data_IF_720103030290
#
_entry.id   IF_720103030290
#
_cell.length_a   1.000
_cell.length_b   1.000
_cell.length_c   1.000
_cell.angle_alpha   90.00
_cell.angle_beta   90.00
_cell.angle_gamma   90.00
#
_symmetry.space_group_name_H-M   'P 1'
#
loop_
_entity.id
_entity.type
_entity.pdbx_description
1 polymer ?
#
# COMPACT_ATOMS: atom_id res chain seq x y z
N UNK A 1 -27.82 -11.42 12.41
CA UNK A 1 -27.20 -10.11 13.15
C UNK A 1 -25.67 -10.09 12.69
N UNK A 2 -24.44 -11.11 13.24
CA UNK A 2 -23.59 -10.76 13.17
C UNK A 2 -22.76 -10.16 12.09
N UNK A 3 -22.96 -10.80 10.67
CA UNK A 3 -22.67 -10.83 9.13
C UNK A 3 -22.84 -9.10 9.26
N UNK A 4 -23.67 -8.82 9.43
CA UNK A 4 -24.21 -6.96 9.55
C UNK A 4 -23.71 -6.33 9.89
N UNK A 5 -22.69 -6.71 11.57
CA UNK A 5 -22.24 -5.89 11.99
C UNK A 5 -20.97 -5.98 11.28
N UNK A 6 -20.18 -7.09 11.15
CA UNK A 6 -19.02 -7.14 10.60
C UNK A 6 -18.60 -6.56 9.27
N UNK A 7 -19.93 -6.32 8.49
CA UNK A 7 -19.95 -5.54 7.08
C UNK A 7 -19.85 -3.83 7.22
N UNK A 8 -20.80 -3.16 8.61
CA UNK A 8 -20.76 -2.29 8.97
C UNK A 8 -19.40 -1.96 9.43
N UNK A 9 -18.95 -2.58 10.35
CA UNK A 9 -17.53 -2.01 11.04
C UNK A 9 -16.19 -1.79 9.79
N UNK A 10 -16.03 -3.02 8.88
CA UNK A 10 -15.53 -2.92 7.60
C UNK A 10 -15.46 -2.06 6.59
N UNK A 11 -16.64 -1.43 6.35
CA UNK A 11 -17.21 -0.23 6.05
C UNK A 11 -16.56 1.32 6.79
N UNK A 12 -17.08 1.09 8.10
CA UNK A 12 -16.54 2.10 8.73
C UNK A 12 -15.24 2.47 8.68
N UNK A 13 -14.18 1.67 9.26
CA UNK A 13 -13.23 1.71 9.13
C UNK A 13 -12.29 1.74 8.07
N UNK A 14 -12.87 1.41 6.84
CA UNK A 14 -12.67 1.14 5.21
C UNK A 14 -12.46 2.86 4.80
N UNK A 15 -13.77 3.36 5.02
CA UNK A 15 -14.09 4.94 4.20
C UNK A 15 -12.96 5.89 4.59
N UNK A 16 -12.50 6.16 5.83
CA UNK A 16 -11.36 6.95 6.45
C UNK A 16 -10.34 6.55 5.42
N UNK A 17 -9.76 4.84 5.62
CA UNK A 17 -8.43 4.59 4.89
C UNK A 17 -8.82 5.07 3.43
N UNK A 18 -9.40 4.74 2.69
CA UNK A 18 -9.68 5.03 1.17
C UNK A 18 -9.80 6.43 1.06
N UNK A 19 -10.60 7.21 1.68
CA UNK A 19 -9.82 8.60 1.52
C UNK A 19 -8.73 9.45 1.40
N UNK A 20 -7.86 8.79 2.50
CA UNK A 20 -6.89 9.15 2.77
C UNK A 20 -5.78 8.61 1.43
N UNK A 21 -5.66 7.30 0.98
CA UNK A 21 -5.47 7.14 0.11
C UNK A 21 -5.74 7.42 -1.38
N UNK A 22 -6.62 7.83 -1.67
CA UNK A 22 -7.13 8.44 -2.61
C UNK A 22 -6.54 9.97 -2.55
N UNK A 23 -6.68 10.72 -1.74
CA UNK A 23 -5.79 12.42 -1.33
C UNK A 23 -4.01 11.99 -1.74
N UNK A 24 -3.99 10.86 -1.74
CA UNK A 24 -2.06 11.08 -1.15
C UNK A 24 -1.71 10.78 -3.15
N UNK A 25 -3.36 10.02 -4.10
CA UNK A 25 -2.96 9.73 -5.45
C UNK A 25 -2.79 11.19 -5.80
N UNK A 26 -3.89 11.86 -5.51
CA UNK A 26 -4.32 13.19 -5.62
C UNK A 26 -3.02 14.31 -6.31
N UNK A 27 -2.31 14.07 -4.53
CA UNK A 27 -1.55 14.93 -4.20
C UNK A 27 -0.12 14.64 -4.88
N UNK A 28 -0.11 13.34 -5.40
CA UNK A 28 1.21 12.96 -6.32
C UNK A 28 0.71 13.15 -7.99
N UNK A 29 -0.07 13.35 -8.13
CA UNK A 29 -0.06 14.06 -9.32
C UNK A 29 -0.24 15.43 -9.54
N UNK A 30 -1.18 15.91 -8.48
CA UNK A 30 -1.15 17.53 -9.10
C UNK A 30 0.84 17.85 -8.54
N UNK A 31 1.51 17.13 -7.56
CA UNK A 31 2.92 18.01 -7.56
C UNK A 31 3.44 17.12 -8.92
N UNK A 32 3.70 16.12 -9.27
CA UNK A 32 3.82 16.24 -10.94
C UNK A 32 3.64 16.72 -12.40
N UNK A 33 2.25 17.55 -11.87
CA UNK A 33 1.76 18.59 -12.59
C UNK A 33 2.75 20.39 -12.49
N UNK A 34 2.85 20.11 -10.88
CA UNK A 34 4.17 21.53 -10.71
C UNK A 34 5.42 21.19 -11.07
N UNK A 35 5.97 20.11 -11.11
CA UNK A 35 7.20 19.84 -11.20
C UNK A 35 7.58 19.93 -12.86
N UNK A 36 6.65 19.25 -13.68
CA UNK A 36 6.67 19.20 -15.27
C UNK A 36 6.42 21.10 -15.74
N UNK A 37 6.48 21.79 -15.14
CA UNK A 37 6.78 22.72 -15.41
C UNK A 37 7.97 23.73 -15.37
N UNK A 38 9.01 22.72 -14.57
CA UNK A 38 10.23 23.03 -14.59
C UNK A 38 11.50 22.46 -15.22
N UNK A 39 10.78 21.55 -16.06
CA UNK A 39 10.85 20.95 -17.64
C UNK A 39 11.77 19.29 -17.60
N UNK A 40 12.12 18.47 -18.58
CA UNK A 40 12.11 17.63 -18.88
C UNK A 40 13.16 16.57 -17.42
N UNK A 41 14.27 17.44 -17.12
CA UNK A 41 15.40 17.04 -15.93
C UNK A 41 14.67 16.83 -15.08
N UNK A 42 13.62 18.18 -14.61
CA UNK A 42 13.38 17.71 -13.45
C UNK A 42 12.38 17.19 -12.80
N UNK A 43 11.43 16.08 -13.96
CA UNK A 43 10.35 15.67 -14.15
C UNK A 43 11.24 14.13 -13.94
N UNK A 44 12.18 13.85 -14.81
CA UNK A 44 13.42 12.94 -14.76
C UNK A 44 13.77 12.65 -13.16
N UNK A 45 14.38 13.80 -12.60
CA UNK A 45 15.05 13.72 -11.79
C UNK A 45 14.14 13.26 -10.26
N UNK A 46 13.07 13.82 -10.20
CA UNK A 46 11.58 13.61 -9.11
C UNK A 46 11.10 12.05 -9.36
N UNK A 47 10.79 11.76 -10.26
CA UNK A 47 10.34 10.26 -10.77
C UNK A 47 11.45 8.88 -10.71
N UNK A 48 12.72 9.41 -10.62
CA UNK A 48 13.44 8.39 -9.93
C UNK A 48 13.27 8.91 -8.36
N UNK A 49 13.55 10.25 -7.57
CA UNK A 49 13.16 10.16 -6.24
C UNK A 49 11.75 9.53 -5.97
N UNK A 50 10.62 9.93 -6.65
CA UNK A 50 9.75 9.02 -6.19
C UNK A 50 9.58 7.33 -6.40
N UNK A 51 10.20 7.06 -7.09
CA UNK A 51 10.57 5.48 -7.11
C UNK A 51 11.33 5.03 -5.90
N UNK A 52 12.42 5.55 -5.92
CA UNK A 52 13.64 5.74 -4.53
C UNK A 52 12.53 5.44 -3.14
N UNK A 53 11.42 6.77 -3.22
CA UNK A 53 10.86 6.53 -1.79
C UNK A 53 9.71 5.45 -2.04
N UNK A 54 9.21 5.17 -2.75
CA UNK A 54 8.16 3.78 -3.35
C UNK A 54 8.82 2.42 -2.36
N UNK A 55 9.90 2.59 -2.82
CA UNK A 55 10.66 1.24 -2.19
C UNK A 55 11.43 1.50 -0.73
N UNK A 56 11.38 2.74 -0.34
CA UNK A 56 11.81 2.87 1.14
C UNK A 56 10.34 3.11 2.00
N UNK A 57 8.96 3.00 1.08
CA UNK A 57 7.93 2.68 1.48
C UNK A 57 7.58 1.07 2.12
N UNK A 58 8.20 0.38 0.97
CA UNK A 58 8.35 -1.21 1.75
C UNK A 58 8.90 -0.82 3.25
N UNK A 59 9.85 -0.43 3.96
CA UNK A 59 10.59 -0.59 4.86
C UNK A 59 9.83 -0.08 5.75
N UNK A 60 9.46 0.92 5.20
CA UNK A 60 7.59 1.78 6.68
C UNK A 60 6.88 0.53 6.79
N UNK A 61 6.18 -0.11 5.93
CA UNK A 61 5.51 -1.07 6.52
C UNK A 61 6.06 -2.41 7.08
N UNK A 62 7.21 -2.38 7.14
CA UNK A 62 7.56 -3.43 8.32
C UNK A 62 7.35 -2.94 9.64
N UNK A 63 7.32 -1.64 10.53
CA UNK A 63 7.19 -1.24 11.38
C UNK A 63 5.75 -0.48 11.51
N UNK A 64 5.24 0.33 10.60
CA UNK A 64 3.90 1.14 10.52
C UNK A 64 2.61 -0.55 10.44
N UNK A 65 2.32 -1.44 10.05
CA UNK A 65 1.76 -2.51 9.42
C UNK A 65 1.91 -3.20 10.52
N UNK A 66 2.98 -3.76 11.33
CA UNK A 66 3.19 -4.45 12.00
C UNK A 66 2.93 -4.18 13.25
N UNK A 67 3.26 -2.33 13.73
CA UNK A 67 2.26 -2.09 15.19
C UNK A 67 0.89 -2.02 14.76
N UNK A 68 0.18 -1.79 13.70
CA UNK A 68 -1.05 -1.62 13.47
C UNK A 68 -1.25 -2.63 14.26
N UNK A 69 -1.19 -3.70 13.45
CA UNK A 69 -2.02 -5.48 14.01
C UNK A 69 -1.74 -5.38 15.43
N UNK A 70 -0.47 -5.61 16.03
CA UNK A 70 -0.25 -5.94 17.77
C UNK A 70 -1.30 -5.51 18.68
N UNK A 71 -1.51 -3.53 17.85
CA UNK A 71 -1.74 -3.09 18.80
C UNK A 71 -3.29 -3.13 18.80
N UNK A 72 -3.83 -3.59 17.40
CA UNK A 72 -5.39 -3.85 17.40
C UNK A 72 -5.84 -4.95 18.30
N UNK A 73 -4.73 -5.73 18.07
CA UNK A 73 -4.81 -7.32 18.74
C UNK A 73 -5.20 -6.99 20.71
N UNK A 74 -3.58 -6.00 21.28
CA UNK A 74 -3.81 -5.79 22.45
C UNK A 74 -5.09 -5.21 23.03
N UNK A 75 -5.29 -3.85 21.92
CA UNK A 75 -6.57 -3.02 21.89
C UNK A 75 -7.97 -4.48 22.50
N UNK A 76 -8.23 -5.48 21.27
CA UNK A 76 -8.93 -6.16 21.58
C UNK A 76 -9.04 -7.04 22.69
N UNK A 77 -7.84 -7.35 23.46
CA UNK A 77 -7.43 -8.64 24.35
C UNK A 77 -7.45 -7.31 26.00
N UNK A 78 -8.02 -6.11 25.70
CA UNK A 78 -8.02 -5.11 27.08
C UNK A 78 -7.15 -5.47 27.50
N UNK A 79 -5.35 -5.41 27.01
CA UNK A 79 -4.28 -5.66 27.97
C UNK A 79 -3.57 -4.47 27.66
N UNK A 80 -3.41 -3.54 28.51
CA UNK A 80 -2.37 -1.96 28.53
C UNK A 80 -0.81 -2.80 28.68
N UNK A 81 -0.73 -3.93 29.03
CA UNK A 81 1.00 -4.20 28.75
C UNK A 81 1.48 -4.54 27.72
N UNK A 82 0.68 -5.14 26.93
CA UNK A 82 0.21 -5.73 25.50
C UNK A 82 0.62 -4.61 24.45
N UNK A 83 -0.28 -3.46 25.13
CA UNK A 83 -0.67 -2.47 23.99
C UNK A 83 0.83 -1.35 24.17
N UNK A 84 1.38 -1.21 25.34
CA UNK A 84 2.31 -0.19 25.64
C UNK A 84 3.74 -0.96 24.93
N UNK A 85 3.65 -2.29 25.03
CA UNK A 85 4.85 -3.12 24.31
C UNK A 85 4.71 -3.03 22.96
N UNK A 86 3.63 -3.04 22.36
CA UNK A 86 3.42 -2.84 20.49
C UNK A 86 4.04 -1.42 20.25
N UNK A 87 3.77 -0.53 20.86
CA UNK A 87 3.81 1.01 20.66
C UNK A 87 5.73 1.02 20.89
N UNK A 88 5.95 0.77 21.71
CA UNK A 88 7.46 0.40 22.02
C UNK A 88 8.56 0.26 21.38
N UNK A 89 7.69 -1.15 20.84
CA UNK A 89 8.34 -2.05 20.00
C UNK A 89 8.31 -0.94 18.86
N UNK A 90 7.18 -0.80 18.16
CA UNK A 90 7.29 0.16 16.76
C UNK A 90 7.81 1.09 16.96
N UNK A 91 7.85 2.08 18.10
CA UNK A 91 9.00 3.54 18.23
C UNK A 91 10.41 2.92 18.18
N UNK A 92 10.97 1.70 18.76
CA UNK A 92 12.38 1.07 19.23
C UNK A 92 12.85 -0.16 17.12
N UNK A 93 11.87 -0.41 16.47
CA UNK A 93 11.82 -0.50 15.27
C UNK A 93 12.53 0.51 14.43
N UNK A 94 11.45 1.42 14.23
CA UNK A 94 11.30 3.08 13.63
C UNK A 94 12.72 3.38 13.99
N UNK A 95 13.05 3.76 15.40
CA UNK A 95 14.58 4.32 15.84
C UNK A 95 15.66 3.39 15.29
N UNK A 96 15.45 2.76 15.23
CA UNK A 96 16.52 1.40 14.67
C UNK A 96 16.51 1.89 12.77
N UNK A 97 15.42 2.06 12.41
CA UNK A 97 15.40 1.88 10.78
C UNK A 97 15.76 3.53 10.18
N UNK A 98 15.25 4.24 10.93
CA UNK A 98 15.58 5.70 10.79
C UNK A 98 16.84 6.13 10.92
N UNK A 99 17.96 5.75 11.42
CA UNK A 99 19.25 6.37 11.34
C UNK A 99 19.84 5.28 10.04
N UNK A 100 19.65 4.12 9.52
CA UNK A 100 19.81 4.04 8.68
C UNK A 100 19.49 4.03 6.89
N UNK A 101 18.29 4.59 6.84
CA UNK A 101 17.34 5.17 5.91
C UNK A 101 17.60 6.41 5.81
N UNK A 102 17.59 7.22 6.60
CA UNK A 102 17.68 8.65 6.50
C UNK A 102 18.99 8.81 6.30
N UNK A 103 20.04 8.76 7.02
CA UNK A 103 21.61 8.63 7.22
C UNK A 103 22.44 7.75 5.93
N UNK A 104 22.24 6.77 5.72
CA UNK A 104 22.54 5.67 4.99
C UNK A 104 22.31 6.42 3.44
N UNK A 105 20.73 7.02 3.35
CA UNK A 105 20.30 7.24 2.03
C UNK A 105 21.28 8.75 1.44
N UNK A 106 21.26 9.49 2.77
CA UNK A 106 22.11 10.45 2.58
C UNK A 106 23.03 10.82 1.88
N UNK A 107 23.85 9.37 2.72
CA UNK A 107 25.61 9.24 2.13
C UNK A 107 25.32 8.72 1.06
N UNK A 108 24.63 7.99 0.57
CA UNK A 108 24.82 7.20 -1.03
C UNK A 108 23.86 7.86 -2.36
N UNK A 109 22.99 9.30 -2.20
CA UNK A 109 22.16 9.46 -2.52
C UNK A 109 22.97 10.12 -4.28
N UNK A 110 24.08 10.57 -4.07
CA UNK A 110 24.54 10.82 -5.45
C UNK A 110 24.84 9.44 -6.31
N UNK A 111 25.28 8.23 -5.39
CA UNK A 111 25.48 7.19 -5.96
C UNK A 111 24.13 6.42 -6.66
N UNK A 112 23.39 6.30 -5.78
CA UNK A 112 21.56 6.46 -6.26
C UNK A 112 21.28 7.20 -7.54
N UNK A 113 21.38 8.67 -7.80
CA UNK A 113 21.33 9.39 -8.63
C UNK A 113 22.29 9.37 -9.89
N UNK A 114 23.39 8.29 -9.82
CA UNK A 114 24.25 8.00 -11.06
C UNK A 114 23.54 6.53 -11.69
N UNK A 115 23.35 6.18 -10.79
CA UNK A 115 22.65 4.52 -10.33
C UNK A 115 21.71 4.58 -11.46
N UNK A 116 20.35 5.18 -11.46
CA UNK A 116 19.02 5.54 -11.83
C UNK A 116 19.37 6.08 -13.22
N UNK A 117 19.97 7.40 -12.95
CA UNK A 117 20.06 8.60 -14.58
C UNK A 117 21.24 8.53 -15.05
N UNK A 118 22.48 7.53 -15.02
CA UNK A 118 23.83 7.41 -15.65
C UNK A 118 24.76 8.35 -15.10
N UNK A 119 25.49 8.51 -15.52
CA UNK A 119 26.92 9.33 -15.08
C UNK A 119 26.55 11.05 -16.17
N UNK A 120 26.52 12.05 -15.43
CA UNK A 120 26.58 13.47 -15.66
C UNK A 120 25.03 13.51 -16.38
N UNK A 121 24.80 15.29 -16.00
CA UNK A 121 23.77 15.74 -16.63
C UNK A 121 23.57 16.51 -15.46
N UNK A 122 22.06 17.77 -15.92
CA UNK A 122 21.20 18.46 -15.39
C UNK A 122 20.51 17.92 -14.29
N UNK A 123 19.90 16.49 -14.70
CA UNK A 123 18.73 15.62 -14.13
C UNK A 123 19.83 15.17 -12.81
N UNK A 124 20.71 14.70 -13.18
CA UNK A 124 21.37 13.86 -11.59
C UNK A 124 21.75 14.48 -10.70
N UNK A 125 22.31 16.53 -11.22
CA UNK A 125 22.67 17.54 -9.70
C UNK A 125 21.03 17.76 -9.56
N UNK A 126 20.24 17.66 -10.15
CA UNK A 126 18.66 18.39 -9.31
C UNK A 126 18.10 16.64 -8.53
N UNK A 127 18.78 15.51 -9.05
CA UNK A 127 18.15 14.93 -8.36
C UNK A 127 19.01 14.40 -7.24
N UNK A 128 20.04 14.50 -6.85
CA UNK A 128 21.59 14.54 -5.88
C UNK A 128 20.54 15.60 -4.69
N UNK A 129 20.18 17.05 -5.38
CA UNK A 129 20.01 18.13 -4.46
C UNK A 129 18.28 17.79 -3.73
N UNK A 130 17.52 17.22 -4.43
CA UNK A 130 16.14 16.25 -4.00
C UNK A 130 16.76 15.28 -3.23
N UNK A 131 17.06 14.26 -3.52
CA UNK A 131 17.49 13.49 -2.31
C UNK A 131 18.62 14.15 -0.89
N UNK A 132 19.25 14.80 -1.27
CA UNK A 132 19.43 16.59 -0.43
C UNK A 132 18.57 15.84 0.93
N UNK A 133 17.37 16.34 0.76
CA UNK A 133 16.00 17.05 1.57
C UNK A 133 15.27 15.77 1.95
N UNK A 134 14.55 15.08 0.79
CA UNK A 134 13.80 13.89 0.59
C UNK A 134 14.24 12.62 1.76
N UNK A 135 15.44 12.25 1.59
CA UNK A 135 16.15 11.33 2.38
C UNK A 135 15.95 11.10 3.66
N UNK A 136 16.67 12.69 4.11
CA UNK A 136 16.61 12.73 5.62
C UNK A 136 15.11 13.25 6.39
N UNK A 137 14.38 13.38 5.31
CA UNK A 137 12.97 13.69 5.46
C UNK A 137 11.82 12.43 5.51
N UNK A 138 12.91 11.27 5.23
CA UNK A 138 12.10 9.73 5.45
C UNK A 138 12.10 9.63 6.97
N UNK A 139 12.88 10.48 7.85
CA UNK A 139 12.89 10.39 9.29
C UNK A 139 11.52 10.82 9.72
N UNK A 140 10.75 11.55 9.05
CA UNK A 140 9.68 12.32 9.38
C UNK A 140 8.70 11.66 8.69
N UNK A 141 8.45 10.86 7.64
CA UNK A 141 7.60 9.86 7.38
C UNK A 141 7.44 8.89 8.35
N UNK A 142 8.66 8.55 7.72
CA UNK A 142 8.65 7.11 9.07
C UNK A 142 8.02 7.15 10.10
N UNK A 143 8.06 8.51 11.10
CA UNK A 143 7.49 8.70 12.51
C UNK A 143 5.87 8.60 11.95
N UNK A 144 5.56 9.39 10.74
CA UNK A 144 4.43 9.82 10.73
C UNK A 144 3.90 8.47 10.37
N UNK A 145 3.96 7.58 9.86
CA UNK A 145 3.78 6.38 9.20
C UNK A 145 3.03 5.14 10.86
N UNK A 146 4.12 5.46 11.34
CA UNK A 146 4.07 4.74 13.06
C UNK A 146 2.97 5.41 13.56
N UNK A 147 2.69 6.89 13.65
CA UNK A 147 2.00 7.24 14.67
C UNK A 147 0.30 7.40 13.54
N UNK A 148 0.41 6.46 12.71
CA UNK A 148 -0.98 6.53 11.67
C UNK A 148 -1.31 5.10 12.24
N UNK A 149 0.07 4.03 12.29
CA UNK A 149 -0.35 2.58 12.58
C UNK A 149 -0.73 2.28 14.04
N UNK A 150 -0.22 3.05 14.77
CA UNK A 150 -0.41 3.21 16.35
C UNK A 150 -2.28 3.79 16.41
N UNK A 151 -2.55 4.74 15.60
CA UNK A 151 -4.07 5.20 15.42
C UNK A 151 -4.92 4.32 14.73
N UNK A 152 -4.77 3.76 13.87
CA UNK A 152 -5.20 2.30 13.17
C UNK A 152 -5.69 1.33 13.87
N UNK A 153 -4.49 0.94 14.41
CA UNK A 153 -4.40 -0.34 15.07
C UNK A 153 -5.48 -0.01 16.71
N UNK A 154 -5.56 1.30 17.38
CA UNK A 154 -6.58 1.66 17.76
C UNK A 154 -7.90 1.31 17.96
N UNK A 155 -7.95 1.74 17.04
CA UNK A 155 -9.50 1.27 15.90
C UNK A 155 -9.99 3.25 15.27
N UNK A 156 -8.48 4.17 15.62
CA UNK A 156 -9.01 5.34 15.39
C UNK A 156 -8.55 5.43 13.43
N UNK A 157 -9.18 5.26 12.65
CA UNK A 157 -9.33 5.33 11.20
C UNK A 157 -9.24 7.03 10.33
N UNK A 158 -10.19 7.61 11.35
CA UNK A 158 -10.40 9.22 10.77
C UNK A 158 -9.24 10.07 11.25
N UNK A 159 -8.76 9.82 12.11
CA UNK A 159 -7.36 10.89 12.42
C UNK A 159 -6.33 11.20 11.14
N UNK A 160 -5.73 9.73 11.20
CA UNK A 160 -5.01 9.48 10.15
C UNK A 160 -5.23 9.90 8.53
N UNK A 161 -6.93 9.68 8.38
CA UNK A 161 -7.33 10.57 7.25
C UNK A 161 -7.54 12.28 7.26
N UNK A 162 -7.54 12.73 8.33
CA UNK A 162 -7.25 13.75 8.60
C UNK A 162 -6.03 14.42 8.57
N UNK A 163 -5.15 13.57 9.18
CA UNK A 163 -3.77 14.02 8.98
C UNK A 163 -3.06 13.96 7.70
N UNK A 164 -3.68 13.04 6.87
CA UNK A 164 -3.26 12.43 5.10
C UNK A 164 -4.21 14.24 4.44
N UNK A 165 -4.69 14.28 4.97
CA UNK A 165 -5.56 15.66 4.42
C UNK A 165 -5.03 17.43 4.72
N UNK A 166 -4.81 17.14 5.57
CA UNK A 166 -3.78 18.04 5.97
C UNK A 166 -2.23 18.01 5.34
N UNK A 167 -1.47 16.98 5.44
CA UNK A 167 -0.70 17.08 4.39
C UNK A 167 -0.74 17.42 2.92
N UNK A 168 -1.71 16.37 2.70
CA UNK A 168 -2.12 17.20 0.91
C UNK A 168 -2.31 18.09 0.74
N UNK A 169 -3.19 18.90 1.56
CA UNK A 169 -4.09 20.53 1.26
C UNK A 169 -2.78 21.39 1.78
N UNK A 170 -1.56 21.01 2.72
CA UNK A 170 -0.67 21.70 2.81
C UNK A 170 0.40 21.41 1.55
N UNK A 171 0.82 20.38 1.09
CA UNK A 171 1.58 20.37 0.04
C UNK A 171 1.04 21.02 -1.42
N UNK A 172 -0.73 21.21 -1.02
CA UNK A 172 -0.96 21.95 -2.99
C UNK A 172 -0.75 23.54 -2.47
N UNK A 173 -0.59 23.60 -1.29
CA UNK A 173 -0.35 25.13 -0.91
C UNK A 173 0.89 25.65 -1.36
N UNK A 174 1.87 24.79 -0.47
CA UNK A 174 3.57 25.04 -0.41
C UNK A 174 4.28 24.61 -1.63
N UNK A 175 3.15 24.01 -2.49
CA UNK A 175 4.20 23.45 -3.79
C UNK A 175 4.42 24.51 -4.56
N UNK A 176 3.30 25.31 -4.98
CA UNK A 176 3.41 26.71 -5.77
C UNK A 176 4.31 27.41 -5.70
N UNK A 177 4.73 27.85 -4.11
CA UNK A 177 5.09 28.97 -3.56
C UNK A 177 6.73 28.40 -3.84
N UNK A 178 6.69 27.03 -3.35
CA UNK A 178 8.44 27.00 -3.09
C UNK A 178 8.90 26.59 -4.12
N UNK A 179 8.22 25.78 -5.13
CA UNK A 179 9.06 25.63 -6.35
C UNK A 179 9.13 26.37 -6.99
N UNK A 180 8.36 27.68 -7.26
CA UNK A 180 9.16 28.77 -7.89
C UNK A 180 9.82 29.14 -7.38
N UNK A 181 10.50 28.97 -6.48
CA UNK A 181 11.68 30.17 -5.51
C UNK A 181 12.72 28.85 -5.40
N UNK A 182 12.46 27.74 -5.59
CA UNK A 182 13.74 26.69 -5.33
C UNK A 182 13.98 25.60 -6.08
N UNK A 183 12.27 25.42 -7.22
CA UNK A 183 12.85 24.54 -7.99
C UNK A 183 12.41 23.63 -7.47
N UNK A 184 13.28 22.46 -8.17
CA UNK A 184 13.15 20.63 -7.48
C UNK A 184 13.16 20.81 -5.98
N UNK A 185 14.45 21.37 -5.47
CA UNK A 185 14.57 21.45 -3.84
C UNK A 185 13.19 21.84 -2.91
N UNK A 186 12.43 23.01 -4.24
CA UNK A 186 11.45 23.07 -3.15
C UNK A 186 10.23 22.29 -2.98
N UNK A 187 10.08 21.17 -3.90
CA UNK A 187 9.08 19.93 -4.07
C UNK A 187 9.29 19.20 -3.02
N UNK A 188 10.57 19.08 -2.63
CA UNK A 188 11.14 18.42 -1.24
C UNK A 188 10.70 19.19 -0.12
N UNK A 189 11.32 20.08 0.05
CA UNK A 189 10.94 20.49 1.42
C UNK A 189 9.39 20.93 1.69
N UNK A 190 8.64 21.54 0.31
CA UNK A 190 7.01 21.43 0.75
C UNK A 190 6.81 20.20 1.22
N UNK A 191 6.98 19.13 0.92
CA UNK A 191 6.68 17.77 0.94
C UNK A 191 7.21 17.32 2.69
N UNK A 192 8.58 17.36 3.02
CA UNK A 192 8.97 17.18 3.95
C UNK A 192 8.17 18.14 5.43
N UNK A 193 8.00 19.77 4.89
CA UNK A 193 7.66 20.61 5.94
C UNK A 193 5.96 20.19 6.16
N UNK A 194 5.36 20.47 5.08
CA UNK A 194 3.39 19.12 5.47
C UNK A 194 3.48 18.03 6.04
N UNK A 195 4.56 17.25 6.41
CA UNK A 195 4.51 16.08 7.10
C UNK A 195 4.69 16.37 8.40
N UNK A 196 5.59 17.48 8.22
CA UNK A 196 6.07 18.10 9.76
C UNK A 196 5.01 18.19 10.52
N UNK A 197 4.33 19.30 9.99
CA UNK A 197 2.94 19.76 10.59
C UNK A 197 2.12 18.66 10.80
N UNK A 198 1.76 17.52 10.29
CA UNK A 198 0.99 16.53 10.25
C UNK A 198 1.66 15.86 11.77
N UNK A 199 2.68 15.22 11.55
CA UNK A 199 3.54 14.23 12.37
C UNK A 199 3.18 15.47 13.63
N UNK A 200 3.49 16.22 13.99
CA UNK A 200 3.49 17.38 15.50
C UNK A 200 1.91 17.23 15.90
N UNK A 201 0.66 17.12 14.75
CA UNK A 201 -0.41 17.21 15.10
C UNK A 201 -1.24 15.49 15.61
N UNK A 202 -0.31 14.73 15.00
CA UNK A 202 -0.64 13.18 15.30
C UNK A 202 -0.27 12.67 16.75
N UNK A 203 1.06 13.76 16.81
CA UNK A 203 1.59 12.98 18.13
C UNK A 203 1.00 14.14 19.11
N UNK A 204 -0.03 15.36 19.40
CA UNK A 204 -0.35 15.79 19.79
C UNK A 204 -2.13 14.69 20.25
N UNK A 205 -2.56 14.41 19.19
CA UNK A 205 -3.73 13.03 19.55
C UNK A 205 -3.12 12.12 20.00
N UNK A 206 -2.19 11.48 19.71
CA UNK A 206 -1.61 10.38 20.89
C UNK A 206 -1.01 11.02 22.15
N UNK A 207 -0.58 11.73 22.43
CA UNK A 207 -0.30 12.43 23.59
C UNK A 207 -1.44 12.72 24.46
N UNK A 208 -2.95 12.68 23.90
CA UNK A 208 -4.31 12.58 24.26
C UNK A 208 -5.14 11.45 25.13
N UNK A 209 -4.92 10.56 24.45
CA UNK A 209 -5.02 9.38 24.53
C UNK A 209 -4.24 8.55 25.78
N UNK A 210 -5.32 8.75 26.96
CA UNK A 210 -4.40 8.10 27.84
C UNK A 210 -3.53 6.59 28.36
N UNK A 211 -4.41 5.89 27.13
CA UNK A 211 -3.72 4.41 27.08
C UNK A 211 -2.68 4.70 26.04
N UNK A 212 -2.03 5.55 25.44
CA UNK A 212 -1.30 5.60 24.20
C UNK A 212 -0.10 6.39 25.02
N UNK A 213 -0.52 7.09 25.71
CA UNK A 213 0.10 8.79 25.80
C UNK A 213 1.27 7.79 27.21
N UNK A 214 1.22 6.48 27.58
CA UNK A 214 1.92 5.77 28.89
C UNK A 214 2.70 4.99 28.12
N UNK A 215 2.53 4.86 27.08
CA UNK A 215 3.21 3.89 25.95
C UNK A 215 4.40 4.17 24.94
N UNK A 216 4.93 5.59 25.17
CA UNK A 216 6.02 6.32 24.40
C UNK A 216 7.08 5.92 24.85
N UNK A 217 8.08 5.67 24.26
CA UNK A 217 9.67 4.75 24.76
C UNK A 217 9.83 3.67 23.88
N UNK A 218 11.12 3.52 23.87
CA UNK A 218 12.08 2.39 23.17
C UNK A 218 11.55 0.99 23.74
N UNK A 219 11.28 -0.08 23.05
CA UNK A 219 11.11 -1.21 23.38
C UNK A 219 11.61 -2.37 22.39
N UNK A 220 11.46 -3.72 22.72
CA UNK A 220 12.15 -4.86 22.19
C UNK A 220 11.24 -4.39 19.94
N UNK A 221 11.90 -4.69 19.28
CA UNK A 221 11.62 -4.22 18.01
C UNK A 221 11.07 -5.74 17.26
N UNK A 222 11.21 -6.88 18.04
CA UNK A 222 11.38 -8.12 17.28
C UNK A 222 9.66 -8.81 16.84
N UNK A 223 9.12 -8.37 18.01
CA UNK A 223 7.47 -8.33 17.46
C UNK A 223 6.82 -7.77 16.67
N UNK A 224 7.14 -6.84 16.56
CA UNK A 224 6.92 -6.49 15.54
C UNK A 224 7.59 -6.21 14.02
N UNK A 225 8.58 -6.28 14.18
CA UNK A 225 9.62 -6.97 13.04
C UNK A 225 9.04 -8.08 12.06
N UNK A 226 8.45 -9.14 13.25
CA UNK A 226 8.19 -10.78 12.95
C UNK A 226 6.67 -10.62 12.57
N UNK A 227 6.11 -9.91 12.43
CA UNK A 227 4.93 -9.46 11.88
C UNK A 227 4.54 -8.94 11.15
N UNK A 228 5.36 -7.45 10.77
CA UNK A 228 5.45 -6.59 9.53
C UNK A 228 6.04 -7.01 8.67
N UNK A 229 7.39 -7.93 8.76
CA UNK A 229 8.16 -7.78 8.13
C UNK A 229 7.88 -8.65 6.99
N UNK A 230 6.46 -9.78 7.00
CA UNK A 230 5.73 -10.90 5.67
C UNK A 230 5.04 -9.72 5.10
N UNK A 231 4.43 -8.64 5.69
CA UNK A 231 3.68 -8.17 4.96
C UNK A 231 4.18 -6.55 4.25
N UNK A 232 5.67 -6.69 4.42
CA UNK A 232 6.13 -5.85 3.33
C UNK A 232 6.72 -6.81 2.29
N UNK A 233 7.41 -7.69 2.82
CA UNK A 233 8.10 -8.73 1.89
C UNK A 233 6.67 -9.02 0.34
N UNK A 234 5.66 -9.31 0.89
CA UNK A 234 4.46 -9.13 0.12
C UNK A 234 3.98 -8.15 -0.45
N UNK A 235 3.91 -6.18 -0.41
CA UNK A 235 4.54 -5.60 -1.22
C UNK A 235 5.15 -5.41 -1.92
N UNK A 236 6.53 -5.52 -1.33
CA UNK A 236 7.35 -5.41 -2.24
C UNK A 236 7.89 -6.43 -3.73
N UNK A 237 7.46 -8.00 -3.04
CA UNK A 237 6.69 -8.93 -4.13
C UNK A 237 6.35 -8.79 -5.71
N UNK A 238 4.70 -7.96 -4.54
CA UNK A 238 4.07 -6.93 -6.27
C UNK A 238 4.18 -5.56 -6.42
N UNK A 239 5.06 -4.66 -6.12
CA UNK A 239 5.45 -3.86 -6.67
C UNK A 239 6.64 -4.39 -7.61
N UNK A 240 7.84 -5.57 -7.22
CA UNK A 240 8.51 -5.78 -8.28
C UNK A 240 8.11 -6.69 -9.63
N UNK A 241 6.97 -7.33 -9.34
CA UNK A 241 5.99 -8.00 -9.88
C UNK A 241 5.39 -7.34 -10.98
N UNK A 242 4.80 -5.66 -10.75
CA UNK A 242 4.16 -5.13 -11.39
C UNK A 242 5.36 -4.65 -12.48
N UNK A 243 6.47 -3.99 -11.60
CA UNK A 243 7.27 -3.27 -12.60
C UNK A 243 8.00 -4.76 -13.94
N UNK A 244 8.22 -6.07 -13.29
CA UNK A 244 8.43 -6.82 -14.48
C UNK A 244 7.36 -7.19 -15.21
N UNK A 245 6.43 -7.00 -15.21
CA UNK A 245 5.48 -6.84 -16.11
C UNK A 245 4.95 -5.73 -17.03
N UNK A 246 5.50 -4.50 -16.68
CA UNK A 246 5.88 -3.67 -17.67
C UNK A 246 7.46 -3.87 -18.64
N UNK A 247 8.03 -4.70 -18.20
CA UNK A 247 9.26 -5.21 -18.97
C UNK A 247 8.68 -6.32 -19.77
N UNK A 248 8.11 -6.78 -19.07
CA UNK A 248 7.25 -8.19 -20.31
C UNK A 248 6.42 -7.24 -21.33
N UNK A 249 5.54 -6.64 -21.23
CA UNK A 249 4.82 -5.60 -22.18
C UNK A 249 5.58 -5.00 -23.35
N UNK A 250 6.87 -4.09 -22.51
CA UNK A 250 7.73 -3.37 -23.31
C UNK A 250 8.21 -4.21 -24.83
N UNK A 251 8.04 -5.60 -24.86
CA UNK A 251 8.35 -6.46 -25.74
C UNK A 251 7.30 -6.25 -27.26
N UNK A 252 6.26 -5.58 -26.92
CA UNK A 252 5.26 -5.69 -27.47
C UNK A 252 4.91 -4.07 -28.37
N UNK A 253 5.95 -3.36 -28.17
CA UNK A 253 6.58 -1.65 -28.78
C UNK A 253 5.40 -0.73 -27.88
N UNK A 254 5.94 0.83 -28.52
CA UNK A 254 6.19 1.75 -27.19
C UNK A 254 4.71 1.93 -27.15
N UNK A 255 3.39 1.59 -28.59
CA UNK A 255 2.17 1.87 -27.95
C UNK A 255 1.78 1.12 -26.70
N UNK A 256 2.08 -0.35 -26.44
CA UNK A 256 1.34 -1.36 -25.14
C UNK A 256 1.72 -0.88 -24.46
N UNK A 257 3.24 -0.36 -24.51
CA UNK A 257 3.72 0.44 -22.85
C UNK A 257 2.63 1.54 -22.40
N UNK A 258 2.60 2.66 -23.64
CA UNK A 258 2.16 3.61 -22.99
C UNK A 258 0.64 3.35 -23.07
N UNK A 259 -0.44 2.22 -23.66
CA UNK A 259 -1.59 2.09 -23.31
C UNK A 259 -1.44 1.15 -22.22
N UNK A 260 -0.40 0.43 -21.34
CA UNK A 260 -0.42 -0.30 -20.35
C UNK A 260 -0.17 0.30 -19.51
N UNK A 261 0.39 1.98 -19.40
CA UNK A 261 1.22 2.75 -18.30
C UNK A 261 0.08 3.32 -17.52
N UNK A 262 -0.90 4.05 -18.91
CA UNK A 262 -2.08 4.85 -18.41
C UNK A 262 -3.27 3.94 -18.04
N UNK A 263 -3.33 3.18 -18.76
CA UNK A 263 -4.57 1.97 -17.97
C UNK A 263 -4.33 1.16 -16.71
N UNK A 264 -2.80 1.50 -16.29
CA UNK A 264 -2.25 0.39 -15.05
C UNK A 264 -2.37 2.23 -13.75
N UNK A 265 -2.25 3.22 -14.40
CA UNK A 265 -3.05 3.90 -13.17
C UNK A 265 -4.56 4.36 -12.98
N UNK A 266 -5.37 3.97 -13.91
CA UNK A 266 -6.60 4.06 -13.79
C UNK A 266 -6.60 2.68 -12.92
N UNK A 267 -6.28 1.44 -13.18
CA UNK A 267 -6.38 0.37 -11.94
C UNK A 267 -6.01 0.49 -11.41
N UNK A 268 -5.19 1.13 -10.61
CA UNK A 268 -4.91 1.28 -9.42
C UNK A 268 -5.43 2.61 -8.64
N UNK A 269 -5.88 3.26 -8.90
CA UNK A 269 -7.04 4.12 -8.48
C UNK A 269 -8.33 3.65 -7.99
N UNK A 270 -8.70 2.41 -8.94
CA UNK A 270 -9.38 1.60 -8.01
C UNK A 270 -8.75 0.50 -7.26
N UNK A 271 -7.90 0.48 -7.45
CA UNK A 271 -7.17 -0.43 -6.17
C UNK A 271 -6.92 -0.44 -5.13
N UNK A 272 -7.21 1.04 -4.66
CA UNK A 272 -6.54 1.80 -3.50
C UNK A 272 -8.03 1.67 -2.63
N UNK A 273 -9.38 1.49 -3.10
CA UNK A 273 -10.71 0.85 -2.40
C UNK A 273 -10.10 -0.52 -2.02
N UNK A 274 -9.60 -1.66 -2.46
CA UNK A 274 -9.38 -2.82 -2.18
C UNK A 274 -8.42 -2.49 -1.10
N UNK A 275 -7.24 -2.43 -1.30
CA UNK A 275 -6.56 -1.82 0.01
C UNK A 275 -6.92 -1.25 1.14
N UNK A 276 -7.95 0.03 0.82
CA UNK A 276 -8.76 -0.07 2.46
C UNK A 276 -9.14 -0.96 3.00
N UNK A 277 -9.76 -2.19 2.43
CA UNK A 277 -10.70 -3.10 2.97
C UNK A 277 -9.78 -3.87 3.61
N UNK A 278 -8.37 -3.76 2.54
CA UNK A 278 -7.57 -5.24 3.51
C UNK A 278 -7.38 -4.28 4.78
N UNK A 279 -6.90 -3.48 4.69
CA UNK A 279 -6.44 -2.27 6.37
C UNK A 279 -7.83 -2.69 7.52
N UNK A 280 -8.98 -2.44 6.82
CA UNK A 280 -10.45 -2.53 7.78
C UNK A 280 -9.99 -3.83 8.34
N UNK A 281 -9.55 -4.94 7.20
CA UNK A 281 -10.18 -6.42 7.76
C UNK A 281 -8.53 -6.91 8.42
N UNK A 282 -7.50 -6.27 8.41
CA UNK A 282 -6.89 -6.50 9.09
C UNK A 282 -6.85 -5.64 10.71
N UNK A 283 -6.97 -5.27 11.15
CA UNK A 283 -7.44 -4.04 11.94
C UNK A 283 -8.89 -4.75 12.71
N UNK A 284 -9.49 -5.23 12.48
CA UNK A 284 -10.75 -6.04 12.56
C UNK A 284 -10.69 -7.31 13.01
N UNK A 285 -9.65 -7.96 12.66
CA UNK A 285 -9.44 -9.35 12.51
C UNK A 285 -8.55 -9.66 13.98
N UNK A 286 -7.77 -8.73 14.05
CA UNK A 286 -6.58 -8.48 15.09
C UNK A 286 -7.13 -8.34 16.02
N UNK A 287 -8.20 -7.36 16.37
CA UNK A 287 -8.93 -7.39 17.60
C UNK A 287 -10.36 -7.77 18.00
N UNK A 288 -10.76 -8.53 16.94
CA UNK A 288 -11.62 -9.62 17.16
C UNK A 288 -11.14 -11.17 18.28
N UNK A 289 -9.64 -11.34 17.65
CA UNK A 289 -8.65 -12.52 18.59
C UNK A 289 -8.32 -12.16 19.00
N UNK A 290 -8.05 -9.77 19.69
CA UNK A 290 -7.35 -9.89 20.94
C UNK A 290 -8.62 -10.63 21.71
N UNK A 291 -9.87 -10.00 21.73
CA UNK A 291 -10.88 -10.10 22.69
C UNK A 291 -11.46 -11.57 22.50
N UNK A 292 -10.87 -12.73 22.30
CA UNK A 292 -10.86 -13.94 22.51
C UNK A 292 -11.94 -14.69 21.02
N UNK A 293 -12.13 -13.83 20.79
CA UNK A 293 -13.21 -14.51 19.65
C UNK A 293 -12.70 -14.47 18.25
N UNK A 294 -12.59 -15.86 17.58
CA UNK A 294 -11.81 -16.01 16.78
C UNK A 294 -13.63 -16.29 15.30
N UNK A 295 -13.30 -15.25 14.33
CA UNK A 295 -13.93 -14.62 13.24
C UNK A 295 -13.33 -14.74 12.15
N UNK A 296 -12.38 -15.04 12.23
CA UNK A 296 -11.62 -14.78 10.59
C UNK A 296 -12.46 -15.56 9.62
N UNK A 297 -13.40 -16.49 9.85
CA UNK A 297 -14.04 -16.69 8.44
C UNK A 297 -15.42 -15.90 8.01
N UNK A 298 -15.93 -15.46 9.67
CA UNK A 298 -17.25 -14.40 8.84
C UNK A 298 -16.52 -13.39 8.88
N UNK A 299 -15.18 -12.67 9.16
CA UNK A 299 -14.92 -11.29 9.08
C UNK A 299 -14.39 -11.51 7.49
N UNK A 300 -13.72 -12.46 7.03
CA UNK A 300 -13.42 -12.97 5.75
C UNK A 300 -14.13 -12.96 4.68
N UNK A 301 -15.68 -13.58 4.59
CA UNK A 301 -16.81 -13.66 4.06
C UNK A 301 -17.06 -12.25 4.11
N UNK A 302 -17.47 -11.48 4.78
CA UNK A 302 -17.90 -10.06 4.56
C UNK A 302 -16.77 -9.02 3.67
N UNK A 303 -15.40 -9.11 4.09
CA UNK A 303 -14.59 -8.35 3.49
C UNK A 303 -14.57 -8.90 1.67
N UNK A 304 -14.67 -9.85 1.65
CA UNK A 304 -14.87 -10.42 0.12
C UNK A 304 -16.09 -10.27 -0.64
N UNK A 305 -17.19 -10.10 0.08
CA UNK A 305 -18.16 -9.02 0.06
C UNK A 305 -18.28 -7.86 -0.05
N UNK A 306 -17.90 -6.91 0.19
CA UNK A 306 -17.53 -5.62 0.32
C UNK A 306 -16.63 -5.21 -0.67
N UNK A 307 -15.24 -5.77 -0.60
CA UNK A 307 -14.34 -5.62 -1.86
C UNK A 307 -15.08 -6.00 -2.81
N UNK A 308 -15.18 -7.49 -3.15
CA UNK A 308 -15.63 -7.91 -4.81
C UNK A 308 -16.71 -6.84 -4.85
N UNK A 309 -17.69 -6.39 -4.14
CA UNK A 309 -18.98 -5.72 -4.69
C UNK A 309 -18.16 -3.93 -5.37
N UNK A 310 -17.02 -4.16 -4.60
CA UNK A 310 -16.48 -2.80 -5.27
C UNK A 310 -15.60 -2.81 -6.76
N UNK A 311 -15.46 -4.71 -6.95
CA UNK A 311 -14.65 -5.18 -7.71
C UNK A 311 -15.42 -4.92 -8.91
N UNK A 312 -16.41 -5.24 -8.51
CA UNK A 312 -17.40 -5.83 -9.64
C UNK A 312 -18.06 -4.48 -9.96
N UNK A 313 -18.00 -3.72 -9.72
CA UNK A 313 -18.31 -1.89 -9.77
C UNK A 313 -17.41 -1.43 -10.54
N UNK A 314 -16.35 -1.82 -10.16
CA UNK A 314 -15.23 -1.00 -10.99
C UNK A 314 -15.09 -1.53 -12.42
N UNK A 315 -14.95 -3.42 -12.38
CA UNK A 315 -15.38 -3.91 -13.49
C UNK A 315 -16.29 -3.41 -14.55
N UNK A 316 -17.38 -3.02 -14.30
CA UNK A 316 -18.16 -2.93 -15.36
C UNK A 316 -18.21 -1.43 -15.36
N UNK A 317 -17.73 -0.66 -14.68
CA UNK A 317 -17.08 0.83 -15.29
C UNK A 317 -15.91 0.82 -16.60
N UNK A 318 -14.72 0.00 -16.56
CA UNK A 318 -13.89 -0.21 -16.71
C UNK A 318 -15.03 -1.12 -18.34
N UNK A 319 -15.78 -1.83 -18.34
CA UNK A 319 -16.09 -2.62 -19.65
C UNK A 319 -16.93 -1.46 -20.55
N UNK A 320 -17.62 -0.75 -19.55
CA UNK A 320 -18.28 0.46 -20.24
C UNK A 320 -17.68 1.79 -20.91
N UNK A 321 -17.07 2.01 -19.83
CA UNK A 321 -16.41 3.34 -19.99
C UNK A 321 -15.10 3.55 -20.52
N UNK A 322 -14.13 2.68 -20.93
CA UNK A 322 -12.91 2.13 -21.03
C UNK A 322 -11.75 3.43 -22.53
N UNK A 323 -12.66 3.55 -22.95
CA UNK A 323 -12.48 4.89 -24.09
C UNK A 323 -12.34 5.55 -23.45
N UNK A 324 -13.46 6.56 -22.99
CA UNK A 324 -13.68 7.66 -21.83
C UNK A 324 -12.35 7.76 -21.25
N UNK A 325 -12.16 7.07 -20.22
CA UNK A 325 -11.11 7.13 -19.51
C UNK A 325 -9.92 6.76 -19.82
N UNK A 326 -9.22 6.36 -21.03
CA UNK A 326 -8.30 6.62 -21.47
C UNK A 326 -8.08 7.98 -21.81
N UNK A 327 -9.49 8.37 -22.62
CA UNK A 327 -9.00 9.90 -23.29
C UNK A 327 -9.30 11.26 -22.02
N UNK A 328 -9.82 10.67 -21.17
CA UNK A 328 -9.68 11.58 -19.64
C UNK A 328 -8.44 11.84 -19.22
N UNK A 329 -7.25 10.58 -19.77
CA UNK A 329 -5.95 10.77 -19.11
C UNK A 329 -4.90 11.19 -20.39
N UNK A 330 -5.98 12.00 -21.22
CA UNK A 330 -4.79 12.59 -22.44
C UNK A 330 -4.12 11.42 -23.55
N UNK A 331 -4.77 10.01 -23.52
CA UNK A 331 -4.29 9.41 -24.21
C UNK A 331 -4.66 9.33 -25.99
N UNK A 332 -3.03 9.26 -26.53
CA UNK A 332 -3.88 9.24 -28.16
C UNK A 332 -4.72 8.45 -28.71
N UNK A 333 -4.69 8.20 -30.12
CA UNK A 333 -6.46 7.45 -30.62
C UNK A 333 -5.32 6.03 -30.19
N UNK A 334 -4.56 5.78 -30.98
CA UNK A 334 -3.71 4.67 -31.01
C UNK A 334 -3.56 3.68 -29.81
N UNK A 335 -3.03 4.52 -28.84
CA UNK A 335 -2.66 4.04 -27.40
C UNK A 335 -4.28 4.02 -26.25
N UNK A 336 -5.31 4.36 -26.91
CA UNK A 336 -7.15 4.63 -26.23
C UNK A 336 -7.38 3.59 -26.64
N UNK A 337 -7.41 3.30 -27.74
CA UNK A 337 -7.32 1.49 -28.72
C UNK A 337 -7.31 0.21 -27.72
N UNK A 338 -5.85 0.15 -27.71
CA UNK A 338 -4.96 -1.17 -26.69
C UNK A 338 -5.28 -0.54 -25.45
N UNK A 339 -5.03 0.58 -24.68
CA UNK A 339 -5.61 0.61 -23.48
C UNK A 339 -7.15 0.17 -23.03
N UNK A 340 -8.03 0.52 -23.89
CA UNK A 340 -9.88 0.43 -23.86
C UNK A 340 -9.47 -1.29 -23.63
N UNK A 341 -9.37 -1.67 -24.93
CA UNK A 341 -8.94 -3.27 -24.99
C UNK A 341 -8.73 -3.98 -23.35
N UNK A 342 -7.15 -3.49 -22.73
CA UNK A 342 -6.26 -3.92 -21.69
C UNK A 342 -8.28 -3.50 -20.26
N UNK A 343 -8.86 -2.49 -20.53
CA UNK A 343 -9.48 -2.27 -19.70
C UNK A 343 -10.22 -3.04 -19.40
N UNK A 344 -10.60 -3.40 -20.26
CA UNK A 344 -12.51 -4.29 -20.29
C UNK A 344 -11.89 -6.18 -20.10
N UNK A 345 -10.48 -5.93 -20.59
CA UNK A 345 -10.04 -7.36 -20.33
C UNK A 345 -9.46 -7.97 -18.85
N UNK A 346 -9.31 -6.94 -18.05
CA UNK A 346 -8.81 -6.68 -16.87
C UNK A 346 -9.90 -7.10 -16.01
N UNK A 347 -11.67 -6.92 -16.76
CA UNK A 347 -12.41 -6.68 -15.40
C UNK A 347 -12.42 -8.01 -14.47
N UNK A 348 -12.26 -9.62 -15.00
CA UNK A 348 -12.58 -10.26 -14.32
C UNK A 348 -11.06 -10.71 -12.96
N UNK A 349 -9.76 -9.86 -13.54
CA UNK A 349 -8.46 -10.19 -12.76
C UNK A 349 -8.85 -9.30 -11.35
N UNK A 350 -9.79 -7.74 -11.76
CA UNK A 350 -9.88 -6.84 -11.10
C UNK A 350 -10.91 -7.17 -9.70
N UNK A 351 -11.41 -8.26 -10.19
CA UNK A 351 -12.59 -8.72 -8.97
C UNK A 351 -11.82 -9.75 -8.15
N UNK A 352 -11.01 -10.89 -8.97
CA UNK A 352 -10.42 -11.94 -8.11
C UNK A 352 -9.44 -11.36 -7.19
N UNK A 353 -8.84 -9.91 -7.74
CA UNK A 353 -7.93 -9.51 -7.11
C UNK A 353 -8.46 -8.71 -5.63
N UNK A 354 -9.80 -8.13 -6.11
CA UNK A 354 -10.45 -7.28 -4.49
C UNK A 354 -10.74 -8.37 -3.82
N UNK A 355 -10.71 -9.97 -4.27
CA UNK A 355 -11.26 -11.13 -3.21
C UNK A 355 -9.92 -11.30 -2.56
N UNK A 356 -9.28 -11.55 -3.53
CA UNK A 356 -7.24 -11.85 -3.01
C UNK A 356 -6.99 -10.64 -1.83
N UNK A 357 -7.16 -9.50 -2.01
CA UNK A 357 -6.67 -8.49 -1.14
C UNK A 357 -7.23 -8.16 -0.05
N UNK A 358 -8.65 -8.90 0.11
CA UNK A 358 -9.87 -8.59 1.19
C UNK A 358 -8.98 -9.66 2.27
N UNK A 359 -9.27 -11.01 1.59
CA UNK A 359 -8.54 -12.06 2.49
C UNK A 359 -7.08 -11.77 2.94
N UNK A 360 -6.32 -11.10 2.49
CA UNK A 360 -5.07 -10.69 2.47
C UNK A 360 -4.93 -10.22 4.03
N UNK A 361 -6.04 -9.03 4.17
CA UNK A 361 -6.20 -8.57 5.71
C UNK A 361 -6.10 -9.26 6.75
N UNK A 362 -7.51 -10.03 6.22
CA UNK A 362 -7.95 -11.57 7.05
C UNK A 362 -6.46 -12.05 7.49
N UNK A 363 -5.90 -12.66 6.79
CA UNK A 363 -5.06 -13.44 7.05
C UNK A 363 -3.34 -12.60 8.11
N UNK A 364 -3.33 -11.44 7.94
CA UNK A 364 -2.59 -10.31 8.44
C UNK A 364 -2.97 -9.93 9.67
N UNK A 365 -4.04 -9.61 10.24
CA UNK A 365 -4.69 -9.44 11.48
C UNK A 365 -4.66 -10.85 12.09
N UNK A 366 -4.63 -11.84 11.50
CA UNK A 366 -4.63 -12.86 12.72
C UNK A 366 -3.07 -13.87 12.52
N UNK A 367 -2.41 -13.06 12.17
CA UNK A 367 -0.55 -13.62 12.05
C UNK A 367 -0.23 -14.69 10.83
N UNK A 368 -1.43 -14.60 10.14
CA UNK A 368 -1.21 -15.45 8.71
C UNK A 368 -0.44 -14.85 7.52
N UNK A 369 0.24 -13.67 7.81
CA UNK A 369 0.58 -12.86 6.87
C UNK A 369 2.15 -13.73 6.14
N UNK A 370 2.73 -14.33 6.51
CA UNK A 370 4.14 -15.74 5.60
C UNK A 370 3.21 -16.17 4.59
N UNK A 371 1.86 -16.87 4.83
CA UNK A 371 0.72 -17.39 3.95
C UNK A 371 0.41 -16.82 2.88
N UNK A 372 0.17 -15.70 2.78
CA UNK A 372 -0.24 -14.71 2.46
C UNK A 372 0.88 -14.59 1.31
N UNK A 373 2.88 -14.17 1.46
CA UNK A 373 3.40 -14.08 1.26
C UNK A 373 4.00 -14.88 0.55
N UNK A 374 3.95 -16.23 0.89
CA UNK A 374 4.16 -17.64 -0.10
C UNK A 374 3.72 -17.56 -1.20
N UNK A 375 1.94 -17.13 -1.25
CA UNK A 375 1.33 -17.07 -2.20
C UNK A 375 1.07 -16.13 -3.71
N UNK A 376 1.77 -15.02 -2.71
CA UNK A 376 2.05 -13.97 -4.09
C UNK A 376 3.53 -14.02 -4.19
N UNK A 377 4.63 -14.62 -4.13
CA UNK A 377 5.57 -14.79 -4.25
C UNK A 377 5.25 -16.22 -5.61
N UNK A 378 5.10 -17.40 -5.13
CA UNK A 378 4.70 -18.10 -5.94
C UNK A 378 3.68 -18.02 -7.13
N UNK A 379 3.03 -17.02 -7.00
CA UNK A 379 1.93 -16.64 -7.96
C UNK A 379 2.68 -15.59 -8.47
N UNK A 380 3.66 -15.07 -8.68
CA UNK A 380 4.30 -13.89 -9.03
C UNK A 380 5.04 -14.60 -10.26
N UNK A 381 6.30 -15.60 -9.44
CA UNK A 381 7.36 -16.15 -10.08
C UNK A 381 6.88 -17.03 -11.06
N UNK A 382 5.05 -17.67 -11.43
CA UNK A 382 4.51 -18.55 -12.38
C UNK A 382 4.16 -17.43 -13.35
N UNK A 383 3.43 -16.17 -13.04
CA UNK A 383 2.90 -15.00 -13.83
C UNK A 383 3.78 -14.82 -14.70
N UNK A 384 4.88 -14.05 -14.18
CA UNK A 384 5.80 -13.45 -15.04
C UNK A 384 6.17 -14.48 -16.53
N UNK A 385 6.76 -15.73 -16.49
CA UNK A 385 6.90 -16.44 -17.66
C UNK A 385 5.77 -16.96 -18.46
N UNK A 386 5.00 -16.71 -18.28
CA UNK A 386 3.69 -17.20 -18.38
C UNK A 386 3.18 -15.97 -19.27
N UNK A 387 3.22 -14.78 -18.64
CA UNK A 387 2.71 -13.24 -19.51
C UNK A 387 3.88 -13.41 -20.41
N UNK A 388 4.96 -13.29 -20.40
CA UNK A 388 6.14 -13.20 -21.85
C UNK A 388 5.96 -14.49 -22.59
N UNK A 389 5.32 -15.05 -22.32
CA UNK A 389 5.23 -16.66 -23.52
C UNK A 389 3.70 -16.36 -24.00
N UNK A 390 2.79 -15.99 -23.28
CA UNK A 390 1.31 -15.53 -23.68
C UNK A 390 1.07 -14.39 -24.60
N UNK A 391 1.98 -13.08 -24.15
CA UNK A 391 2.26 -11.84 -24.70
C UNK A 391 2.68 -12.13 -26.27
N UNK A 392 3.43 -12.98 -26.32
CA UNK A 392 3.89 -13.31 -27.63
C UNK A 392 2.96 -13.61 -28.83
N UNK A 393 1.93 -14.43 -28.43
CA UNK A 393 0.85 -15.02 -29.05
C UNK A 393 -0.54 -13.48 -29.50
N UNK A 394 -0.69 -13.75 -28.15
CA UNK A 394 -2.35 -12.31 -27.84
C UNK A 394 -1.94 -11.04 -27.51
N UNK A 395 -0.67 -10.66 -27.68
CA UNK A 395 -0.37 -9.01 -27.14
C UNK A 395 -1.02 -9.06 -26.07
N UNK A 396 -1.30 -7.56 -25.51
CA UNK A 396 -2.06 -7.27 -24.45
C UNK A 396 -2.68 -8.30 -23.49
N UNK A 397 -4.10 -8.75 -24.77
CA UNK A 397 -5.03 -9.61 -24.45
C UNK A 397 -4.61 -10.80 -23.58
N UNK A 398 -3.50 -11.59 -23.66
CA UNK A 398 -2.89 -12.44 -23.30
C UNK A 398 -2.03 -12.16 -21.91
N UNK A 399 -1.15 -11.17 -21.82
CA UNK A 399 -1.02 -10.35 -20.35
C UNK A 399 -2.44 -10.48 -19.65
N UNK A 400 -3.61 -9.50 -20.15
CA UNK A 400 -3.84 -9.78 -19.53
C UNK A 400 -5.64 -11.70 -18.82
N UNK A 401 -4.76 -12.07 -19.78
CA UNK A 401 -5.43 -13.57 -19.94
C UNK A 401 -4.64 -14.20 -18.44
N UNK A 402 -3.40 -14.35 -18.47
CA UNK A 402 -2.50 -14.81 -17.79
C UNK A 402 -2.78 -13.93 -16.22
N UNK A 403 -2.92 -12.78 -16.02
CA UNK A 403 -2.85 -11.78 -14.71
C UNK A 403 -4.04 -12.68 -13.88
N UNK A 404 -5.37 -12.73 -15.17
CA UNK A 404 -6.71 -13.35 -14.66
C UNK A 404 -6.25 -14.18 -14.12
N UNK A 405 -5.74 -15.80 -14.56
CA UNK A 405 -5.30 -16.95 -14.39
C UNK A 405 -4.98 -16.93 -13.31
N UNK A 406 -3.35 -16.22 -13.21
CA UNK A 406 -2.42 -16.51 -11.95
C UNK A 406 -3.23 -15.82 -10.43
N UNK A 407 -4.15 -14.91 -10.89
CA UNK A 407 -4.83 -14.13 -9.75
C UNK A 407 -6.02 -15.33 -9.16
N UNK A 408 -6.86 -15.88 -10.07
CA UNK A 408 -7.48 -17.17 -9.73
C UNK A 408 -7.31 -18.11 -9.06
N UNK A 409 -6.17 -18.88 -9.49
CA UNK A 409 -5.10 -19.77 -8.70
C UNK A 409 -4.57 -18.97 -7.34
N UNK A 410 -4.21 -17.82 -7.26
CA UNK A 410 -3.58 -17.12 -5.65
C UNK A 410 -5.20 -17.10 -4.64
N UNK A 411 -6.20 -16.64 -5.61
CA UNK A 411 -7.28 -16.43 -4.84
C UNK A 411 -7.75 -17.34 -4.11
N UNK A 412 -8.04 -18.63 -4.86
CA UNK A 412 -8.16 -20.12 -4.88
C UNK A 412 -7.23 -20.60 -3.65
N UNK A 413 -6.30 -20.57 -3.56
CA UNK A 413 -5.39 -21.01 -2.80
C UNK A 413 -5.95 -20.55 -1.04
N UNK A 414 -5.88 -19.04 -0.96
CA UNK A 414 -6.18 -18.32 0.28
C UNK A 414 -7.86 -18.33 0.41
N UNK A 415 -8.28 -18.68 -0.13
CA UNK A 415 -9.74 -19.35 0.14
C UNK A 415 -9.90 -20.76 0.86
N UNK A 416 -9.46 -21.68 -0.04
CA UNK A 416 -8.54 -23.59 0.57
C UNK A 416 -8.12 -22.68 1.82
N UNK A 417 -7.27 -22.26 1.82
CA UNK A 417 -6.18 -21.87 3.56
C UNK A 417 -7.46 -21.62 4.50
N UNK A 418 -8.44 -20.71 3.71
CA UNK A 418 -9.24 -19.98 4.73
C UNK A 418 -10.26 -21.05 5.42
N UNK A 419 -11.24 -21.42 4.61
CA UNK A 419 -11.63 -22.49 4.95
C UNK A 419 -11.18 -23.88 5.55
N UNK A 420 -9.75 -24.60 5.30
CA UNK A 420 -9.46 -25.60 6.31
C UNK A 420 -9.06 -25.07 7.53
N UNK A 421 -8.63 -23.25 7.90
CA UNK A 421 -8.65 -22.83 9.07
C UNK A 421 -10.01 -22.65 9.98
N UNK A 422 -11.07 -22.63 9.37
CA UNK A 422 -12.49 -22.55 9.97
C UNK A 422 -13.01 -23.64 10.20
N UNK A 423 -12.84 -25.01 9.35
CA UNK A 423 -13.15 -26.47 9.47
C UNK A 423 -12.06 -26.86 11.01
N UNK A 424 -10.99 -26.47 11.25
CA UNK A 424 -10.38 -26.79 12.31
C UNK A 424 -10.54 -26.28 13.37
N UNK A 425 -11.41 -25.20 13.43
CA UNK A 425 -11.39 -24.67 14.50
C UNK A 425 -13.22 -24.99 15.10
N UNK A 426 -13.89 -25.57 13.94
CA UNK A 426 -15.38 -26.28 14.18
C UNK A 426 -14.92 -27.60 14.32
N UNK A 427 -13.87 -28.51 14.56
CA UNK A 427 -13.83 -29.56 15.08
C UNK A 427 -13.81 -29.90 16.54
N UNK A 428 -14.64 -30.33 17.29
CA UNK A 428 -14.92 -30.51 18.59
C UNK A 428 -13.07 -31.07 19.39
N UNK A 429 -12.71 -29.85 20.29
CA UNK A 429 -11.60 -30.66 21.13
C UNK A 429 -12.27 -31.44 21.93
N UNK A 430 -11.42 -32.87 21.66
CA UNK A 430 -11.91 -34.23 22.00
C UNK A 430 -11.09 -34.36 23.26
N UNK A 431 -11.26 -34.09 24.27
CA UNK A 431 -10.88 -33.75 25.54
C UNK A 431 -10.85 -35.10 26.41
N UNK A 432 -11.52 -35.94 25.55
CA UNK A 432 -11.99 -37.26 26.02
C UNK A 432 -10.79 -38.81 25.66
N UNK A 433 -9.82 -37.88 24.97
CA UNK A 433 -8.26 -38.99 24.67
C UNK A 433 -7.26 -38.57 25.61
N UNK A 434 -7.73 -37.67 26.42
CA UNK A 434 -6.16 -37.56 27.22
C UNK A 434 -6.30 -37.83 28.74
N UNK A 435 -7.14 -38.25 29.00
CA UNK A 435 -7.86 -38.71 30.40
C UNK A 435 -7.35 -40.92 30.38
#
# INVERSE_FOLDING_TARGET
MEAVEHRRTLVELARPVYFSLLANVAAGIINTLWVARLGGEAVAAVAVATNVENVLLGVALVFGSGTTVLVAHARGAQDPGALRAAVRGGVGLCALLVPVVAGGGWLLREDVARLALGDGGGAVRLAVAYFGVSLPGMAVFYAQQLVDGILKGAGDTRTPMRLALLTNGLILVLDPLLIRGYGVVGAAVSTVAARLVALAAGLRVLRRDPLLAGAVGVGSPWAVARTGLPMAADFTVRQTGALALVAVVARLGVTAVAAYAVAYKILYVATMAFYAVRQAASIHTAHRRGAGHDERGAVGRQAVVVSGAVGLVAALLFLALAPWLMRAFGAPHDVTVEGALFLRCVGPYLVLLAGFIALGGVFEGSGGAPKVLRVTLLGTLLQLPCAAWLSGLWGLAGVCAVMGAAMAVQCGCLLVMARRAAAQEAAPTDWSRAA
#
